data_IF_333794773000
#
_entry.id   IF_333794773000
#
_cell.length_a   1.000
_cell.length_b   1.000
_cell.length_c   1.000
_cell.angle_alpha   90.00
_cell.angle_beta   90.00
_cell.angle_gamma   90.00
#
_symmetry.space_group_name_H-M   'P 1'
#
loop_
_entity.id
_entity.type
_entity.pdbx_description
1 polymer ?
#
# COMPACT_ATOMS: atom_id res chain seq x y z
N UNK A 1 -4.87 23.90 -4.46
CA UNK A 1 -5.33 23.21 -5.54
C UNK A 1 -3.92 22.64 -6.15
N UNK A 2 -2.49 23.25 -5.88
CA UNK A 2 -1.14 22.89 -6.78
C UNK A 2 -1.19 20.97 -6.78
N UNK A 3 -1.57 20.50 -5.67
CA UNK A 3 -1.11 19.43 -5.46
C UNK A 3 -2.25 18.30 -5.85
N UNK A 4 -3.85 18.58 -6.00
CA UNK A 4 -4.92 18.05 -6.15
C UNK A 4 -5.19 16.49 -7.14
N UNK A 5 -4.38 17.49 -7.97
CA UNK A 5 -3.76 16.04 -9.79
C UNK A 5 -3.22 14.86 -8.72
N UNK A 6 -1.60 15.51 -8.40
CA UNK A 6 -1.24 14.37 -7.55
C UNK A 6 -1.64 13.52 -6.66
N UNK A 7 -2.28 14.01 -5.88
CA UNK A 7 -3.20 12.99 -4.85
C UNK A 7 -4.25 12.41 -5.90
N UNK A 8 -4.94 12.78 -6.87
CA UNK A 8 -5.94 12.08 -7.80
C UNK A 8 -5.35 10.69 -8.75
N UNK A 9 -3.88 11.17 -9.40
CA UNK A 9 -3.43 10.12 -10.17
C UNK A 9 -2.90 9.01 -8.75
N UNK A 10 -2.48 9.47 -7.61
CA UNK A 10 -1.80 8.72 -6.81
C UNK A 10 -3.17 7.57 -6.63
N UNK A 11 -4.69 8.24 -6.08
CA UNK A 11 -6.04 7.37 -5.69
C UNK A 11 -6.37 6.59 -6.59
N UNK A 12 -5.59 6.68 -8.50
CA UNK A 12 -6.24 6.19 -9.45
C UNK A 12 -5.18 4.83 -9.57
N UNK A 13 -4.01 5.40 -9.49
CA UNK A 13 -2.87 4.06 -9.19
C UNK A 13 -3.33 3.07 -8.49
N UNK A 14 -3.49 3.52 -7.17
CA UNK A 14 -3.93 2.54 -6.04
C UNK A 14 -5.38 1.57 -6.38
N UNK A 15 -6.56 2.49 -6.85
CA UNK A 15 -7.39 1.57 -7.10
C UNK A 15 -6.83 0.57 -8.68
N UNK A 16 -5.84 0.65 -9.17
CA UNK A 16 -6.19 0.06 -10.56
C UNK A 16 -5.59 -1.14 -9.90
N UNK A 17 -4.89 -0.49 -8.85
CA UNK A 17 -3.35 -1.43 -8.37
C UNK A 17 -4.64 -2.76 -7.58
N UNK A 18 -5.39 -1.94 -6.72
CA UNK A 18 -6.20 -3.08 -5.95
C UNK A 18 -6.86 -3.81 -6.89
N UNK A 19 -7.67 -3.32 -7.79
CA UNK A 19 -8.50 -4.08 -8.86
C UNK A 19 -7.72 -5.10 -9.19
N UNK A 20 -6.69 -4.77 -10.12
CA UNK A 20 -6.01 -6.08 -10.76
C UNK A 20 -5.61 -6.88 -9.51
N UNK A 21 -4.83 -6.16 -8.27
CA UNK A 21 -4.64 -7.48 -7.35
C UNK A 21 -6.17 -8.60 -6.73
N UNK A 22 -7.47 -7.75 -6.92
CA UNK A 22 -8.35 -8.54 -6.41
C UNK A 22 -9.10 -9.47 -7.72
N UNK A 23 -8.50 -9.51 -9.06
CA UNK A 23 -9.05 -9.55 -9.97
C UNK A 23 -8.46 -11.15 -9.89
N UNK A 24 -7.20 -10.53 -9.73
CA UNK A 24 -5.96 -12.17 -9.90
C UNK A 24 -6.32 -13.06 -8.71
N UNK A 25 -6.54 -12.64 -7.56
CA UNK A 25 -7.33 -13.71 -6.56
C UNK A 25 -8.34 -14.44 -7.20
N UNK A 26 -9.29 -13.47 -7.62
CA UNK A 26 -10.15 -14.28 -8.40
C UNK A 26 -10.22 -15.27 -9.01
N UNK A 27 -9.37 -15.13 -10.20
CA UNK A 27 -8.91 -15.76 -11.18
C UNK A 27 -8.40 -17.25 -10.24
N UNK A 28 -7.71 -17.90 -9.46
CA UNK A 28 -6.52 -18.53 -8.59
C UNK A 28 -7.97 -19.48 -8.24
N UNK A 29 -9.42 -18.82 -7.65
CA UNK A 29 -9.78 -19.29 -6.84
C UNK A 29 -9.33 -19.23 -5.63
N UNK A 30 -8.29 -18.62 -5.02
CA UNK A 30 -7.80 -18.63 -3.48
C UNK A 30 -8.42 -17.24 -2.92
N UNK A 31 -9.27 -17.61 -1.90
CA UNK A 31 -9.86 -16.42 -1.22
C UNK A 31 -8.75 -16.47 -0.46
N UNK A 32 -8.63 -14.58 0.08
CA UNK A 32 -7.94 -14.19 0.97
C UNK A 32 -8.71 -14.56 2.06
N UNK A 33 -7.37 -15.13 3.26
CA UNK A 33 -8.15 -15.35 4.90
C UNK A 33 -8.43 -14.17 5.33
N UNK A 34 -8.66 -14.07 6.20
CA UNK A 34 -9.33 -13.01 7.11
C UNK A 34 -8.02 -12.37 7.65
N UNK A 35 -7.29 -12.27 8.14
CA UNK A 35 -5.81 -11.92 8.49
C UNK A 35 -4.58 -11.50 7.57
N UNK A 36 -5.09 -12.07 6.38
CA UNK A 36 -4.26 -11.47 5.11
C UNK A 36 -5.11 -10.12 4.71
N UNK A 37 -6.21 -9.86 4.64
CA UNK A 37 -6.94 -8.97 4.46
C UNK A 37 -6.74 -7.69 5.55
N UNK A 38 -6.78 -8.32 6.93
CA UNK A 38 -6.34 -7.61 7.78
C UNK A 38 -4.96 -6.59 7.40
N UNK A 39 -3.34 -7.71 7.21
CA UNK A 39 -2.49 -7.55 7.03
C UNK A 39 -2.34 -6.50 5.35
N UNK A 40 -3.09 -6.56 4.64
CA UNK A 40 -3.04 -6.08 3.38
C UNK A 40 -3.66 -4.59 3.70
N UNK A 41 -5.02 -4.39 4.50
CA UNK A 41 -5.39 -3.47 4.73
C UNK A 41 -4.54 -2.51 5.29
N UNK A 42 -3.52 -2.58 6.45
CA UNK A 42 -2.87 -2.26 7.31
C UNK A 42 -1.67 -1.44 6.63
N UNK A 43 -1.17 -2.47 5.72
CA UNK A 43 0.06 -2.40 4.50
C UNK A 43 -0.74 -1.12 3.59
N UNK A 44 -1.90 -1.13 2.89
CA UNK A 44 -2.14 0.09 2.66
C UNK A 44 -2.70 1.25 3.39
N UNK A 45 -3.04 1.01 4.21
CA UNK A 45 -3.46 2.45 5.17
C UNK A 45 -1.67 3.37 5.82
N UNK A 46 -0.81 2.61 5.69
CA UNK A 46 0.44 2.97 6.48
C UNK A 46 1.23 3.23 4.82
N UNK A 47 1.00 2.79 4.25
CA UNK A 47 1.83 3.13 2.91
C UNK A 47 1.28 4.65 2.72
N UNK A 48 -0.57 4.36 2.04
CA UNK A 48 -0.96 5.99 2.05
C UNK A 48 -0.89 7.27 3.25
N UNK A 49 -0.25 6.56 4.60
CA UNK A 49 -0.13 7.74 5.44
C UNK A 49 1.38 8.21 5.20
N UNK A 50 2.12 7.18 4.96
CA UNK A 50 3.54 7.64 4.82
C UNK A 50 3.58 8.71 3.23
N UNK A 51 3.17 8.64 2.19
CA UNK A 51 2.85 9.08 1.27
C UNK A 51 2.11 10.83 2.00
N UNK A 52 1.34 10.74 2.58
CA UNK A 52 0.90 12.02 2.68
C UNK A 52 1.15 13.07 3.88
N UNK A 53 2.12 11.92 4.95
CA UNK A 53 3.17 12.86 5.87
C UNK A 53 4.34 13.38 5.07
N UNK A 54 5.06 12.30 3.93
CA UNK A 54 5.85 13.04 3.20
C UNK A 54 5.46 15.02 2.90
N UNK A 55 4.36 14.39 2.06
CA UNK A 55 3.96 15.81 1.21
C UNK A 55 3.67 17.00 1.87
N UNK A 56 3.10 16.46 3.61
CA UNK A 56 2.56 17.19 4.27
C UNK A 56 4.14 17.80 4.89
N UNK A 57 4.84 17.31 5.54
CA UNK A 57 6.18 17.64 5.78
C UNK A 57 7.00 18.37 4.94
N UNK A 58 7.39 18.00 3.52
CA UNK A 58 7.46 18.95 2.36
C UNK A 58 7.21 20.40 2.04
N UNK A 59 6.21 20.07 2.48
CA UNK A 59 5.15 21.59 2.09
C UNK A 59 5.85 22.86 3.07
N UNK A 60 6.22 22.03 4.71
CA UNK A 60 6.31 22.84 5.76
C UNK A 60 7.34 23.27 5.79
N UNK A 61 8.48 22.62 4.97
CA UNK A 61 10.04 23.18 4.60
C UNK A 61 10.93 21.81 5.39
N UNK A 62 10.50 20.62 6.07
CA UNK A 62 10.91 19.95 6.76
C UNK A 62 11.55 19.15 6.01
N UNK A 63 12.33 18.90 5.29
CA UNK A 63 12.90 17.69 4.11
C UNK A 63 13.31 16.18 4.99
N UNK A 64 14.16 16.73 5.92
CA UNK A 64 14.76 15.36 6.98
C UNK A 64 13.77 14.78 7.74
N UNK A 65 12.45 15.33 8.04
CA UNK A 65 11.18 14.74 8.82
C UNK A 65 10.55 14.21 8.12
N UNK A 66 10.24 14.45 7.03
CA UNK A 66 9.60 14.15 5.57
C UNK A 66 10.67 12.81 5.03
N UNK A 67 11.53 12.21 5.34
CA UNK A 67 12.42 11.66 4.26
C UNK A 67 12.25 10.49 5.80
N UNK A 68 12.29 10.70 7.27
CA UNK A 68 12.33 9.72 8.01
C UNK A 68 10.68 9.56 8.27
N UNK A 69 10.21 10.47 8.09
CA UNK A 69 8.51 9.56 8.46
C UNK A 69 8.14 8.58 6.98
N UNK A 70 8.76 9.12 5.87
CA UNK A 70 8.53 7.75 4.44
C UNK A 70 9.31 7.11 4.89
N UNK A 71 10.57 6.66 5.97
CA UNK A 71 11.24 5.51 5.52
C UNK A 71 10.32 4.48 6.98
N UNK A 72 10.24 5.33 7.84
CA UNK A 72 9.74 4.45 9.75
C UNK A 72 8.51 4.28 9.29
N UNK A 73 7.82 4.67 8.36
CA UNK A 73 6.15 4.42 8.23
C UNK A 73 5.97 3.73 6.62
N UNK A 74 6.83 3.97 5.98
CA UNK A 74 6.79 3.23 4.21
C UNK A 74 7.10 1.89 4.40
N UNK A 75 8.68 1.78 4.87
CA UNK A 75 9.00 0.45 4.97
C UNK A 75 8.69 -0.62 5.18
N UNK A 76 8.21 -0.51 6.89
CA UNK A 76 6.85 -1.28 7.53
C UNK A 76 5.84 -1.84 6.36
N UNK A 77 5.48 -0.49 5.75
CA UNK A 77 4.06 -0.80 5.21
C UNK A 77 4.16 -1.94 3.38
N UNK A 78 5.41 -1.41 3.53
CA UNK A 78 5.69 -2.16 1.96
C UNK A 78 6.35 -3.87 2.49
N UNK A 79 7.32 -3.41 3.49
CA UNK A 79 7.33 -5.38 3.89
C UNK A 79 5.92 -6.04 4.07
N UNK A 80 5.03 -5.33 4.92
CA UNK A 80 3.83 -5.88 5.53
C UNK A 80 2.78 -6.41 4.11
N UNK A 81 3.09 -5.52 2.63
CA UNK A 81 2.42 -5.74 1.73
C UNK A 81 2.91 -6.80 0.83
N UNK A 82 4.45 -7.04 0.74
CA UNK A 82 5.20 -8.06 0.31
C UNK A 82 4.85 -9.37 1.07
N UNK A 83 4.86 -9.34 2.48
CA UNK A 83 4.85 -10.94 3.30
C UNK A 83 2.79 -11.56 2.68
N UNK A 84 2.39 -10.56 3.05
CA UNK A 84 0.98 -10.70 3.13
C UNK A 84 0.67 -11.06 1.12
N UNK A 85 1.61 -10.91 0.27
CA UNK A 85 1.28 -11.26 -1.05
C UNK A 85 2.08 -12.61 -1.47
N UNK A 86 3.26 -12.93 -0.90
CA UNK A 86 3.94 -13.88 -0.53
C UNK A 86 3.02 -15.03 -0.01
N UNK A 87 2.05 -14.75 1.00
CA UNK A 87 1.49 -15.86 1.71
C UNK A 87 0.29 -16.68 0.88
N UNK A 88 -0.36 -15.47 0.35
CA UNK A 88 -1.67 -15.36 -0.21
C UNK A 88 -0.87 -16.67 -1.65
N UNK A 89 0.21 -15.76 -2.71
CA UNK A 89 0.54 -16.69 -3.42
C UNK A 89 1.41 -18.12 -3.47
N UNK A 90 1.70 -17.95 -2.25
CA UNK A 90 2.28 -19.49 -2.04
C UNK A 90 1.10 -20.60 -1.67
N UNK A 91 0.11 -20.07 -1.00
CA UNK A 91 -0.82 -20.90 -0.71
C UNK A 91 -1.84 -21.21 -1.72
N UNK A 92 -1.74 -20.21 -2.97
CA UNK A 92 -2.35 -20.85 -4.42
C UNK A 92 -1.63 -21.90 -5.46
N UNK A 93 -0.14 -22.00 -4.69
CA UNK A 93 0.66 -23.24 -5.53
C UNK A 93 0.32 -24.82 -4.95
N UNK A 94 -0.15 -24.75 -3.58
CA UNK A 94 -0.08 -25.70 -2.46
C UNK A 94 -1.57 -26.27 -2.86
N UNK A 95 -2.71 -25.39 -3.04
CA UNK A 95 -4.18 -25.99 -3.63
C UNK A 95 -4.15 -26.05 -5.46
#
# INVERSE_FOLDING_TARGET
MQYFLLFGFIGAILAIGLYSFIGWLRKRNTGATWYEWLMGITGIVLLLMAIQHFFGAMSELFPFAAWMGLVIIGVPAIVLLAITWQLISRRSKQV
#
